data_IF_942605607694
#
_entry.id   IF_942605607694
#
_cell.length_a   1.000
_cell.length_b   1.000
_cell.length_c   1.000
_cell.angle_alpha   90.00
_cell.angle_beta   90.00
_cell.angle_gamma   90.00
#
_symmetry.space_group_name_H-M   'P 1'
#
loop_
_entity.id
_entity.type
_entity.pdbx_description
1 polymer ?
#
# COMPACT_ATOMS: atom_id res chain seq x y z
N UNK A 1 19.57 6.36 -21.96
CA UNK A 1 19.01 5.03 -21.16
C UNK A 1 17.99 4.06 -21.84
N UNK A 2 18.94 3.08 -21.92
CA UNK A 2 17.48 1.70 -22.33
C UNK A 2 15.95 1.90 -21.88
N UNK A 3 15.38 2.21 -22.87
CA UNK A 3 13.66 1.80 -21.79
C UNK A 3 13.27 0.45 -23.01
N UNK A 4 12.22 -0.10 -22.07
CA UNK A 4 11.03 -0.79 -22.70
C UNK A 4 9.77 -0.63 -22.54
N UNK A 5 9.29 -1.13 -23.77
CA UNK A 5 7.87 -0.77 -23.93
C UNK A 5 6.53 -1.90 -23.01
N UNK A 6 5.85 -1.45 -22.01
CA UNK A 6 4.90 -2.54 -21.62
C UNK A 6 4.35 -3.32 -22.61
N UNK A 7 4.18 -4.27 -22.77
CA UNK A 7 3.37 -5.33 -24.08
C UNK A 7 1.81 -4.71 -23.57
N UNK A 8 1.16 -4.67 -22.52
CA UNK A 8 0.29 -4.75 -22.35
C UNK A 8 -0.74 -2.97 -22.29
N UNK A 9 0.22 -2.14 -22.08
CA UNK A 9 -0.35 -0.34 -21.97
C UNK A 9 0.47 0.38 -22.84
N UNK A 10 1.65 -0.18 -23.38
CA UNK A 10 2.87 0.73 -24.32
C UNK A 10 3.48 1.58 -23.45
N UNK A 11 3.01 1.24 -22.10
CA UNK A 11 4.45 2.47 -21.04
C UNK A 11 5.63 2.23 -21.34
N UNK A 12 6.41 3.17 -21.31
CA UNK A 12 7.81 2.96 -21.04
C UNK A 12 8.41 2.98 -19.83
N UNK A 13 9.16 1.74 -19.33
CA UNK A 13 9.63 1.33 -18.45
C UNK A 13 11.52 1.62 -18.73
N UNK A 14 11.98 1.59 -17.58
CA UNK A 14 13.17 1.51 -17.04
C UNK A 14 13.84 0.26 -17.46
N UNK A 15 15.04 -0.04 -18.32
CA UNK A 15 15.35 -1.53 -19.12
C UNK A 15 15.38 -2.53 -17.65
N UNK A 16 15.59 -2.40 -16.44
CA UNK A 16 15.89 -2.96 -14.97
C UNK A 16 14.17 -3.35 -14.76
N UNK A 17 13.34 -2.82 -15.04
CA UNK A 17 12.17 -3.17 -14.36
C UNK A 17 11.06 -4.80 -14.67
N UNK A 18 11.05 -5.16 -13.53
CA UNK A 18 10.24 -6.18 -13.72
C UNK A 18 8.99 -5.78 -14.01
N UNK A 19 8.64 -5.21 -13.79
CA UNK A 19 7.06 -5.00 -13.90
C UNK A 19 6.41 -3.46 -14.82
N UNK A 20 5.61 -3.48 -14.81
CA UNK A 20 4.84 -2.33 -15.41
C UNK A 20 4.72 -1.04 -14.86
N UNK A 21 5.38 -0.27 -14.83
CA UNK A 21 4.80 0.90 -13.33
C UNK A 21 3.81 1.25 -13.60
N UNK A 22 2.92 1.30 -14.36
CA UNK A 22 1.64 1.52 -14.79
C UNK A 22 0.32 0.98 -14.48
N UNK A 23 0.91 -0.53 -15.36
CA UNK A 23 -0.07 -1.22 -15.18
C UNK A 23 0.22 -3.01 -14.70
N UNK A 24 1.09 -2.85 -14.01
CA UNK A 24 1.85 -3.63 -13.10
C UNK A 24 2.04 -5.15 -13.72
N UNK A 25 1.71 -5.25 -14.83
CA UNK A 25 2.33 -6.32 -16.06
C UNK A 25 3.74 -6.77 -15.94
N UNK A 26 3.65 -7.98 -15.56
CA UNK A 26 5.35 -8.55 -15.95
C UNK A 26 5.94 -8.32 -17.23
N UNK A 27 7.16 -7.88 -17.27
CA UNK A 27 8.11 -7.64 -18.08
C UNK A 27 8.86 -8.50 -18.87
N UNK A 28 9.20 -8.95 -17.99
CA UNK A 28 10.20 -10.60 -18.22
C UNK A 28 8.94 -11.29 -18.58
N UNK A 29 9.13 -11.72 -20.16
CA UNK A 29 8.01 -12.80 -20.72
C UNK A 29 8.07 -12.79 -22.18
N UNK A 30 8.47 -11.97 -22.34
CA UNK A 30 9.38 -12.02 -23.92
C UNK A 30 10.50 -13.25 -24.38
N UNK A 31 10.44 -14.59 -23.78
CA UNK A 31 11.77 -15.17 -23.70
C UNK A 31 10.38 -16.34 -24.84
N UNK A 32 10.82 -16.10 -26.69
CA UNK A 32 10.34 -17.48 -27.42
C UNK A 32 9.08 -17.87 -27.62
N UNK A 33 7.82 -17.09 -28.11
CA UNK A 33 7.19 -17.38 -28.78
C UNK A 33 7.28 -17.15 -30.57
N UNK A 34 8.12 -17.94 -30.65
CA UNK A 34 8.69 -18.11 -31.82
C UNK A 34 7.33 -17.85 -32.74
N UNK A 35 7.47 -17.49 -34.02
CA UNK A 35 6.29 -16.62 -34.77
C UNK A 35 5.81 -18.71 -35.48
N UNK A 36 5.04 -18.79 -35.74
CA UNK A 36 4.20 -19.65 -36.82
C UNK A 36 3.23 -18.37 -37.66
N UNK A 37 3.98 -17.45 -38.45
CA UNK A 37 3.22 -16.61 -39.74
C UNK A 37 3.47 -17.50 -40.67
N UNK A 38 2.14 -18.38 -41.22
CA UNK A 38 2.55 -18.62 -42.49
C UNK A 38 1.55 -20.02 -42.74
N UNK A 39 0.36 -20.14 -43.22
CA UNK A 39 0.08 -20.85 -44.06
C UNK A 39 -1.43 -20.63 -44.43
N UNK A 40 -2.61 -19.94 -45.66
CA UNK A 40 -3.58 -20.33 -45.95
C UNK A 40 -3.87 -21.86 -46.58
N UNK A 41 -5.06 -22.29 -46.38
CA UNK A 41 -5.54 -23.46 -46.84
C UNK A 41 -6.68 -23.96 -46.30
N UNK A 42 -7.70 -23.10 -47.04
CA UNK A 42 -8.73 -23.77 -47.63
C UNK A 42 -9.19 -25.82 -47.76
N UNK A 43 -10.35 -25.26 -47.51
CA UNK A 43 -10.84 -26.97 -47.72
C UNK A 43 -11.42 -28.02 -46.14
N UNK A 44 -11.92 -28.34 -46.05
CA UNK A 44 -12.07 -30.09 -45.38
C UNK A 44 -13.29 -30.45 -44.25
N UNK A 45 -14.46 -30.39 -44.66
CA UNK A 45 -15.46 -31.36 -43.64
C UNK A 45 -15.56 -32.09 -42.57
N UNK A 46 -16.68 -32.11 -41.98
CA UNK A 46 -17.06 -32.81 -40.67
C UNK A 46 -16.59 -32.24 -39.60
N UNK A 47 -17.92 -32.14 -38.57
CA UNK A 47 -19.34 -32.98 -38.61
C UNK A 47 -19.60 -34.07 -37.23
N UNK A 48 -19.83 -33.27 -35.92
CA UNK A 48 -21.18 -33.96 -35.46
C UNK A 48 -21.96 -33.07 -34.51
N UNK A 49 -22.80 -32.37 -34.80
CA UNK A 49 -24.16 -32.30 -34.16
C UNK A 49 -23.81 -32.38 -32.08
N UNK A 50 -23.87 -31.38 -31.68
CA UNK A 50 -24.47 -31.56 -30.20
C UNK A 50 -25.75 -30.35 -29.87
N UNK A 51 -26.27 -30.74 -29.69
CA UNK A 51 -28.01 -30.68 -29.09
C UNK A 51 -28.10 -29.25 -29.01
N UNK A 52 -29.08 -28.55 -29.93
CA UNK A 52 -30.02 -27.28 -29.97
C UNK A 52 -30.28 -26.69 -28.42
N UNK A 53 -29.86 -25.92 -27.54
CA UNK A 53 -30.31 -24.86 -27.02
C UNK A 53 -31.06 -23.59 -27.44
N UNK A 54 -32.37 -23.19 -27.40
CA UNK A 54 -32.94 -22.22 -27.22
C UNK A 54 -31.99 -20.84 -26.90
N UNK A 55 -32.55 -19.86 -28.02
CA UNK A 55 -31.98 -18.65 -27.65
C UNK A 55 -32.58 -17.66 -26.37
N UNK A 56 -32.20 -18.02 -25.22
CA UNK A 56 -32.56 -16.94 -24.21
C UNK A 56 -32.45 -15.70 -24.94
N UNK A 57 -33.71 -14.66 -25.21
CA UNK A 57 -34.13 -13.57 -25.27
C UNK A 57 -33.28 -12.49 -24.32
N UNK A 58 -32.19 -11.70 -25.05
CA UNK A 58 -31.55 -10.36 -24.56
C UNK A 58 -32.59 -9.55 -24.65
N UNK A 59 -33.24 -8.88 -23.36
CA UNK A 59 -33.84 -7.88 -23.25
C UNK A 59 -32.94 -6.46 -24.07
N UNK A 60 -33.31 -5.71 -25.09
CA UNK A 60 -32.63 -4.74 -25.87
C UNK A 60 -32.06 -3.76 -24.57
N UNK A 61 -30.77 -3.75 -23.93
CA UNK A 61 -29.72 -2.25 -23.71
C UNK A 61 -30.49 -0.94 -23.97
N UNK A 62 -31.68 -0.25 -23.53
CA UNK A 62 -32.01 1.40 -24.11
C UNK A 62 -30.92 1.87 -23.70
N UNK A 63 -30.23 2.33 -24.61
CA UNK A 63 -29.33 3.52 -24.69
C UNK A 63 -29.10 4.66 -23.76
N UNK A 64 -29.23 4.47 -22.76
CA UNK A 64 -29.12 5.88 -21.88
C UNK A 64 -28.73 7.62 -22.76
N UNK A 65 -29.59 8.09 -22.28
CA UNK A 65 -29.91 9.51 -22.96
C UNK A 65 -27.91 10.45 -22.53
N UNK A 66 -27.51 10.60 -23.14
CA UNK A 66 -26.38 11.85 -23.23
C UNK A 66 -26.64 12.79 -22.91
N UNK A 67 -26.64 12.87 -21.15
CA UNK A 67 -27.49 14.64 -20.40
C UNK A 67 -26.32 15.09 -20.92
N UNK A 68 -26.63 16.62 -21.68
CA UNK A 68 -25.78 17.59 -22.10
C UNK A 68 -25.18 18.57 -20.90
N UNK A 69 -24.44 18.60 -20.76
CA UNK A 69 -23.68 19.24 -19.35
C UNK A 69 -23.94 20.90 -19.90
N UNK A 70 -24.95 21.74 -19.19
CA UNK A 70 -25.03 22.96 -19.07
C UNK A 70 -24.44 23.87 -19.10
N UNK A 71 -23.91 24.75 -20.60
CA UNK A 71 -22.26 25.47 -20.23
C UNK A 71 -22.51 26.76 -18.68
N UNK A 72 -24.00 26.99 -18.33
CA UNK A 72 -23.62 28.13 -17.30
C UNK A 72 -23.12 27.18 -16.14
N UNK A 73 -22.91 26.00 -15.85
CA UNK A 73 -22.97 25.78 -14.03
C UNK A 73 -21.35 25.50 -14.23
N UNK A 74 -20.68 25.51 -15.54
CA UNK A 74 -18.99 25.47 -15.78
C UNK A 74 -18.33 27.14 -15.35
N UNK A 75 -19.43 28.26 -15.64
CA UNK A 75 -18.24 29.31 -15.48
C UNK A 75 -18.37 29.34 -14.05
N UNK A 76 -19.23 28.76 -12.85
CA UNK A 76 -19.18 29.45 -11.65
C UNK A 76 -18.42 28.73 -10.90
N UNK A 77 -17.93 27.22 -11.45
CA UNK A 77 -17.10 26.23 -10.82
C UNK A 77 -15.38 27.30 -11.36
N UNK A 78 -15.29 27.80 -12.19
CA UNK A 78 -13.96 28.05 -12.99
C UNK A 78 -14.07 29.14 -11.95
N UNK A 79 -14.73 30.41 -11.48
CA UNK A 79 -14.63 31.53 -10.77
C UNK A 79 -14.20 31.26 -9.26
N UNK A 80 -15.19 30.55 -8.70
CA UNK A 80 -14.64 29.89 -7.28
C UNK A 80 -12.99 29.44 -7.31
N UNK A 81 -12.57 28.52 -8.19
CA UNK A 81 -11.04 27.82 -8.36
C UNK A 81 -9.90 29.41 -8.27
N UNK A 82 -10.32 30.65 -8.75
CA UNK A 82 -9.50 31.83 -9.39
C UNK A 82 -9.96 32.30 -8.23
N UNK A 83 -10.60 32.34 -7.16
CA UNK A 83 -11.11 33.42 -6.34
C UNK A 83 -10.22 33.01 -4.79
N UNK A 84 -10.44 31.80 -4.97
CA UNK A 84 -9.62 30.82 -3.75
C UNK A 84 -7.99 30.83 -3.71
N UNK A 85 -7.68 30.92 -4.75
CA UNK A 85 -6.13 30.71 -4.69
C UNK A 85 -5.16 32.16 -4.69
N UNK A 86 -6.36 33.49 -4.82
CA UNK A 86 -5.88 34.75 -4.69
C UNK A 86 -5.99 34.98 -3.50
N UNK A 87 -7.03 34.52 -2.44
CA UNK A 87 -6.79 34.48 -0.79
C UNK A 87 -6.06 33.78 -0.31
N UNK A 88 -5.73 32.54 -0.77
CA UNK A 88 -4.40 31.76 -0.20
C UNK A 88 -3.14 32.18 -0.12
N UNK A 89 -2.84 32.99 -1.28
CA UNK A 89 -1.43 33.89 -1.35
C UNK A 89 -1.11 34.85 -0.91
N UNK A 90 -2.19 35.51 -0.36
CA UNK A 90 -2.96 37.19 0.26
C UNK A 90 -2.14 37.02 1.91
N UNK A 91 -2.53 35.58 2.42
CA UNK A 91 -2.93 35.38 3.57
C UNK A 91 -2.07 34.03 4.55
N UNK A 92 -1.19 33.80 3.23
CA UNK A 92 -0.33 33.00 4.06
C UNK A 92 1.25 32.61 4.04
N UNK A 93 1.57 33.84 4.53
CA UNK A 93 2.57 34.22 4.54
C UNK A 93 2.98 34.27 6.37
N UNK A 94 4.41 34.01 6.74
CA UNK A 94 4.13 34.18 8.30
C UNK A 94 3.91 33.01 9.33
N UNK A 95 4.80 32.10 9.01
CA UNK A 95 5.51 31.25 10.48
C UNK A 95 6.52 30.51 10.55
N UNK A 96 7.99 30.97 10.44
CA UNK A 96 9.16 31.33 10.75
C UNK A 96 9.27 30.12 11.81
N UNK A 97 10.13 29.30 12.10
CA UNK A 97 10.34 28.25 13.34
C UNK A 97 11.39 27.84 13.24
N UNK A 98 12.85 28.46 12.74
CA UNK A 98 13.93 27.68 12.89
C UNK A 98 14.44 27.53 14.46
N UNK A 99 14.48 26.27 14.58
CA UNK A 99 14.80 25.51 15.84
C UNK A 99 15.88 25.11 15.77
N UNK A 100 17.46 25.17 15.97
CA UNK A 100 18.31 23.97 15.94
C UNK A 100 18.13 23.10 17.11
N UNK A 101 17.99 22.34 17.22
CA UNK A 101 17.54 21.39 18.43
C UNK A 101 19.53 20.24 18.45
N UNK A 102 20.41 20.61 19.02
CA UNK A 102 21.61 20.51 19.02
C UNK A 102 21.68 19.69 20.86
N UNK A 103 21.55 18.36 20.99
CA UNK A 103 21.79 17.70 22.24
C UNK A 103 22.48 16.65 22.10
N UNK A 104 24.10 17.47 22.02
CA UNK A 104 25.16 16.51 22.54
C UNK A 104 24.76 15.95 24.24
N UNK A 105 25.02 14.71 24.08
CA UNK A 105 24.70 14.34 25.43
C UNK A 105 26.02 13.77 25.53
N UNK A 106 26.85 14.97 25.87
CA UNK A 106 28.27 14.19 26.82
C UNK A 106 28.20 13.87 28.15
N UNK A 107 28.26 12.67 28.44
CA UNK A 107 28.70 12.22 29.72
C UNK A 107 30.25 12.92 30.55
N UNK A 108 29.17 13.75 31.25
CA UNK A 108 29.90 14.14 32.43
C UNK A 108 30.55 12.82 33.66
N UNK A 109 31.88 12.98 32.75
CA UNK A 109 32.23 12.36 34.03
C UNK A 109 32.73 13.23 35.33
N UNK A 110 32.71 12.26 36.54
CA UNK A 110 32.41 12.88 37.86
C UNK A 110 33.66 13.61 38.12
N UNK A 111 34.43 14.35 38.81
CA UNK A 111 35.87 14.50 38.92
C UNK A 111 36.00 13.36 40.81
N UNK A 112 37.25 12.81 40.38
CA UNK A 112 37.35 12.21 41.31
C UNK A 112 38.15 12.48 42.68
N UNK A 113 37.31 11.95 43.88
CA UNK A 113 37.90 12.94 45.09
C UNK A 113 39.09 11.90 45.20
N UNK A 114 40.09 12.58 45.46
CA UNK A 114 41.35 12.59 45.94
C UNK A 114 41.90 12.33 47.21
N UNK A 115 40.79 11.85 48.04
CA UNK A 115 41.05 11.39 49.56
C UNK A 115 40.14 10.25 49.94
N UNK A 116 39.96 9.39 48.56
CA UNK A 116 38.93 8.22 49.03
C UNK A 116 40.23 7.23 49.58
N UNK A 117 39.59 6.15 50.48
CA UNK A 117 40.44 5.52 51.25
C UNK A 117 40.85 3.85 50.48
N UNK A 118 42.19 3.85 50.51
CA UNK A 118 42.43 2.45 49.56
C UNK A 118 41.27 1.50 49.40
N UNK A 119 40.86 0.76 48.42
CA UNK A 119 39.60 -0.47 48.61
C UNK A 119 40.34 -1.16 49.27
N UNK A 120 39.89 -1.91 50.58
CA UNK A 120 39.75 -3.81 50.86
C UNK A 120 40.12 -4.46 50.18
N UNK A 121 41.33 -5.32 50.53
CA UNK A 121 41.76 -6.54 49.43
C UNK A 121 40.40 -7.66 49.05
N UNK A 122 40.31 -7.46 48.18
CA UNK A 122 39.22 -8.53 46.89
C UNK A 122 39.57 -9.74 47.38
N UNK A 123 38.45 -10.52 48.19
CA UNK A 123 38.53 -11.71 48.60
C UNK A 123 38.62 -12.28 47.36
N UNK A 124 39.37 -13.96 47.23
CA UNK A 124 39.55 -14.61 45.99
C UNK A 124 38.32 -15.27 45.35
N UNK A 125 38.09 -15.03 44.42
CA UNK A 125 36.70 -15.59 43.65
C UNK A 125 36.35 -17.36 43.83
N UNK A 126 35.79 -17.37 44.69
CA UNK A 126 35.18 -18.86 44.35
C UNK A 126 35.17 -20.01 42.87
N UNK A 127 35.41 -21.15 43.49
CA UNK A 127 35.56 -22.08 42.00
C UNK A 127 34.52 -21.74 41.17
N UNK A 128 34.96 -21.66 39.32
CA UNK A 128 33.71 -21.50 38.71
C UNK A 128 32.67 -22.81 38.90
N UNK A 129 31.43 -22.82 38.87
CA UNK A 129 30.61 -23.95 39.19
C UNK A 129 30.26 -23.92 37.84
N UNK A 130 30.46 -25.45 37.02
CA UNK A 130 30.40 -25.35 35.47
C UNK A 130 28.99 -25.66 35.52
N UNK A 131 28.25 -24.65 35.11
CA UNK A 131 26.71 -24.49 34.79
C UNK A 131 26.16 -25.26 33.53
N UNK A 132 25.08 -26.21 33.36
CA UNK A 132 24.83 -26.93 33.00
C UNK A 132 24.59 -26.29 31.19
N UNK A 133 25.16 -26.65 30.68
CA UNK A 133 25.30 -26.60 28.87
C UNK A 133 23.44 -26.44 28.71
N UNK A 134 23.20 -25.24 28.45
CA UNK A 134 21.73 -25.24 28.28
C UNK A 134 21.78 -24.81 26.39
N UNK A 135 21.27 -26.13 26.10
CA UNK A 135 21.20 -26.48 24.42
C UNK A 135 19.93 -25.06 24.13
N UNK A 136 20.48 -23.84 23.70
CA UNK A 136 19.93 -22.56 23.45
C UNK A 136 19.35 -23.49 22.16
N UNK A 137 18.07 -24.11 22.27
CA UNK A 137 17.45 -23.47 20.98
C UNK A 137 17.06 -22.35 19.96
N UNK A 138 17.90 -22.04 18.91
CA UNK A 138 17.71 -21.04 18.17
C UNK A 138 16.26 -20.39 18.13
N UNK A 139 16.31 -19.51 18.14
CA UNK A 139 14.40 -18.94 18.26
C UNK A 139 13.78 -19.37 16.69
N UNK A 140 13.20 -19.99 16.54
CA UNK A 140 12.64 -20.46 15.18
C UNK A 140 12.66 -19.16 13.70
N UNK A 141 13.36 -19.50 13.06
CA UNK A 141 13.12 -18.45 12.09
C UNK A 141 11.71 -18.05 12.10
N UNK A 142 11.54 -16.76 11.54
CA UNK A 142 10.64 -16.17 11.19
C UNK A 142 9.79 -16.74 9.97
N UNK A 143 8.70 -17.21 10.04
CA UNK A 143 7.31 -17.76 8.91
C UNK A 143 7.12 -16.80 8.01
N UNK A 144 7.82 -16.68 6.76
CA UNK A 144 7.28 -15.78 5.88
C UNK A 144 5.24 -15.74 5.94
N UNK A 145 5.09 -14.48 6.41
CA UNK A 145 3.72 -13.79 6.32
C UNK A 145 2.88 -14.17 4.62
N UNK A 146 2.28 -14.74 4.11
CA UNK A 146 1.76 -14.90 2.96
C UNK A 146 0.26 -13.94 2.81
N UNK A 147 0.56 -13.02 2.19
CA UNK A 147 -0.86 -12.28 1.81
C UNK A 147 -0.99 -11.60 0.20
N UNK A 148 -1.99 -11.28 0.01
CA UNK A 148 -2.10 -11.08 -1.77
C UNK A 148 -2.38 -9.48 -1.85
N UNK A 149 -1.53 -8.88 -2.28
CA UNK A 149 -1.59 -7.23 -2.94
C UNK A 149 -3.18 -6.94 -3.69
N UNK A 150 -3.82 -6.45 -3.30
CA UNK A 150 -4.96 -6.07 -3.82
C UNK A 150 -4.81 -4.71 -4.25
N UNK A 151 -4.30 -3.66 -4.25
CA UNK A 151 -4.20 -2.51 -5.09
C UNK A 151 -2.43 -1.85 -4.61
N UNK A 152 -1.83 -1.75 -5.70
CA UNK A 152 -0.41 -1.64 -5.79
C UNK A 152 -0.15 0.28 -5.46
N UNK A 153 0.38 0.34 -4.49
CA UNK A 153 0.51 1.91 -4.91
C UNK A 153 1.26 2.92 -5.28
N UNK A 154 0.68 3.61 -6.31
CA UNK A 154 0.85 4.69 -7.21
C UNK A 154 1.89 5.96 -6.74
N UNK A 155 2.80 5.66 -7.95
CA UNK A 155 4.20 6.63 -7.71
C UNK A 155 3.99 7.74 -8.14
N UNK A 156 2.75 7.95 -8.91
CA UNK A 156 2.13 9.62 -8.77
C UNK A 156 2.02 10.62 -7.53
N UNK A 157 1.59 10.05 -6.60
CA UNK A 157 1.53 10.56 -5.41
C UNK A 157 2.02 10.37 -4.39
N UNK A 158 2.71 11.64 -3.05
CA UNK A 158 3.15 10.99 -2.26
C UNK A 158 2.71 10.39 -0.99
N UNK A 159 1.30 10.17 -0.77
CA UNK A 159 0.85 8.93 -0.26
C UNK A 159 0.58 7.99 -1.15
N UNK A 160 1.44 6.72 -0.98
CA UNK A 160 1.20 5.35 -1.32
C UNK A 160 -0.19 4.67 -0.51
N UNK A 161 -0.76 4.05 -1.44
CA UNK A 161 -2.03 2.97 -0.45
C UNK A 161 -2.18 1.87 -1.01
N UNK A 162 -2.24 0.76 -0.24
CA UNK A 162 -1.95 -0.74 -0.55
C UNK A 162 -3.14 -1.18 0.08
N UNK A 163 -4.25 -2.11 -0.85
CA UNK A 163 -4.56 -2.81 0.00
C UNK A 163 -4.15 -4.41 0.08
N UNK A 164 -4.26 -5.01 0.87
CA UNK A 164 -3.93 -6.56 1.29
C UNK A 164 -4.99 -6.96 1.71
N UNK A 165 -4.85 -8.61 1.40
CA UNK A 165 -5.66 -9.84 1.91
C UNK A 165 -4.68 -11.12 2.86
N UNK A 166 -5.19 -10.94 3.87
CA UNK A 166 -4.62 -12.03 4.79
C UNK A 166 -5.31 -13.32 4.50
N UNK A 167 -4.79 -14.39 4.76
CA UNK A 167 -5.99 -15.59 4.84
C UNK A 167 -6.54 -15.83 6.29
N UNK A 168 -7.95 -15.58 6.66
CA UNK A 168 -8.68 -15.87 7.76
C UNK A 168 -8.10 -16.54 9.14
N UNK A 169 -7.22 -17.62 8.60
CA UNK A 169 -6.45 -18.68 9.75
C UNK A 169 -5.30 -17.73 10.07
N UNK A 170 -4.98 -16.14 9.67
CA UNK A 170 -4.09 -15.25 10.27
C UNK A 170 -4.26 -14.20 10.39
N UNK A 171 -5.41 -13.37 10.85
CA UNK A 171 -6.37 -12.75 10.89
C UNK A 171 -5.58 -12.22 12.44
N UNK A 172 -4.76 -12.72 13.21
CA UNK A 172 -3.75 -12.16 14.63
C UNK A 172 -2.75 -11.53 13.73
N UNK A 173 -2.24 -12.07 12.89
CA UNK A 173 -1.27 -11.36 11.88
C UNK A 173 -1.60 -10.12 11.22
N UNK A 174 -2.52 -9.33 11.14
CA UNK A 174 -2.80 -8.85 10.01
C UNK A 174 -1.77 -7.11 10.73
N UNK A 175 -1.49 -6.61 11.63
CA UNK A 175 -0.33 -5.88 11.97
C UNK A 175 0.57 -6.48 11.72
N UNK A 176 1.20 -7.00 11.71
CA UNK A 176 2.65 -7.48 11.18
C UNK A 176 2.31 -7.50 9.47
N UNK A 177 1.29 -8.26 9.17
CA UNK A 177 1.27 -7.92 7.37
C UNK A 177 0.88 -6.51 7.28
N UNK A 178 0.69 -5.45 7.64
CA UNK A 178 0.09 -4.30 7.46
C UNK A 178 2.14 -3.51 7.54
N UNK A 179 2.50 -3.81 8.77
CA UNK A 179 3.81 -3.36 8.97
C UNK A 179 5.16 -3.91 7.70
N UNK A 180 4.77 -5.10 7.90
CA UNK A 180 5.50 -5.63 6.94
C UNK A 180 5.42 -5.06 5.19
N UNK A 181 4.26 -4.94 4.95
CA UNK A 181 4.19 -4.54 3.50
C UNK A 181 4.47 -2.51 3.68
N UNK A 182 4.48 -2.36 4.41
CA UNK A 182 4.66 -0.71 4.82
C UNK A 182 6.26 -0.83 4.39
N UNK A 183 7.17 -2.01 5.23
CA UNK A 183 8.44 -1.88 5.07
C UNK A 183 8.69 -2.15 3.65
N UNK A 184 7.76 -2.90 2.77
CA UNK A 184 8.47 -3.37 1.71
C UNK A 184 8.29 -2.23 0.72
N UNK A 185 7.44 -1.58 0.64
CA UNK A 185 6.80 -0.69 -0.38
C UNK A 185 7.75 1.03 0.10
N UNK A 186 7.89 0.92 1.61
CA UNK A 186 8.82 2.32 1.58
C UNK A 186 10.45 2.41 1.73
N UNK A 187 10.59 1.43 1.68
CA UNK A 187 12.63 0.78 0.77
C UNK A 187 12.52 1.38 -0.31
N UNK A 188 11.65 1.59 -1.40
CA UNK A 188 12.02 2.07 -2.64
C UNK A 188 12.02 4.08 -2.59
N UNK A 189 11.81 4.09 -1.02
CA UNK A 189 12.17 5.88 -1.44
C UNK A 189 10.71 6.89 -1.95
N UNK A 190 10.18 6.13 -2.70
CA UNK A 190 8.87 6.81 -3.21
C UNK A 190 7.97 7.20 -3.00
N UNK A 191 7.67 7.34 -1.11
CA UNK A 191 6.36 7.50 -0.84
C UNK A 191 7.19 7.78 0.87
N UNK A 192 6.56 8.97 1.29
CA UNK A 192 6.51 9.61 2.18
C UNK A 192 5.98 9.65 3.68
N UNK A 193 4.93 9.35 2.69
CA UNK A 193 3.26 8.57 3.63
C UNK A 193 2.68 7.33 3.38
N UNK A 194 2.13 6.29 4.08
CA UNK A 194 1.77 5.10 3.09
C UNK A 194 0.68 4.67 4.43
N UNK A 195 -0.29 4.21 3.18
CA UNK A 195 -2.03 3.32 4.11
C UNK A 195 -1.78 2.36 3.35
N UNK A 196 -2.05 1.52 4.66
CA UNK A 196 -1.96 0.19 4.17
C UNK A 196 -3.34 -0.34 4.73
N UNK A 197 -4.16 -0.71 4.12
CA UNK A 197 -5.56 -1.78 4.47
C UNK A 197 -5.37 -3.32 4.57
N UNK A 198 -5.74 -3.85 5.68
CA UNK A 198 -5.79 -5.31 5.48
C UNK A 198 -6.97 -5.60 5.96
N UNK A 199 -7.62 -6.65 4.83
CA UNK A 199 -8.87 -7.47 4.50
C UNK A 199 -8.74 -8.68 4.97
N UNK A 200 -9.89 -9.36 5.71
CA UNK A 200 -10.04 -10.68 5.94
C UNK A 200 -10.53 -11.52 4.89
N UNK A 201 -11.84 -11.31 3.87
CA UNK A 201 -11.60 -11.79 3.34
C UNK A 201 -11.68 -11.05 1.79
N UNK A 202 -11.90 -11.82 0.36
CA UNK A 202 -11.64 -11.43 -0.81
C UNK A 202 -12.97 -10.54 -1.38
N UNK A 203 -13.81 -10.63 -0.75
CA UNK A 203 -14.77 -9.66 -1.58
C UNK A 203 -14.89 -8.43 -1.02
N UNK A 204 -14.63 -7.82 0.47
CA UNK A 204 -14.45 -6.50 0.96
C UNK A 204 -12.67 -6.02 0.31
N UNK A 205 -11.90 -7.37 -0.19
CA UNK A 205 -10.44 -6.27 -0.77
C UNK A 205 -11.23 -6.02 -2.19
N UNK A 206 -11.76 -7.17 -2.89
CA UNK A 206 -12.41 -6.78 -4.33
C UNK A 206 -13.22 -5.32 -4.63
N UNK A 207 -14.08 -5.45 -3.48
CA UNK A 207 -14.71 -3.72 -3.43
C UNK A 207 -13.82 -2.61 -3.11
N UNK A 208 -12.86 -2.86 -2.07
CA UNK A 208 -12.10 -2.06 -2.23
C UNK A 208 -10.99 -1.67 -3.72
N UNK A 209 -10.77 -2.88 -3.72
CA UNK A 209 -10.05 -2.54 -5.37
C UNK A 209 -10.89 -1.88 -6.80
N UNK A 210 -12.02 -2.10 -6.75
CA UNK A 210 -13.18 -1.52 -7.57
C UNK A 210 -13.04 -0.13 -6.93
N UNK A 211 -13.56 0.64 -5.68
CA UNK A 211 -13.01 1.41 -6.02
C UNK A 211 -11.94 2.77 -6.24
N UNK A 212 -10.80 1.61 -5.77
CA UNK A 212 -9.19 2.26 -5.93
C UNK A 212 -9.25 2.70 -7.37
N UNK A 213 -9.58 1.85 -8.06
CA UNK A 213 -9.35 1.44 -9.60
C UNK A 213 -9.41 2.47 -10.51
N UNK A 214 -10.56 3.34 -10.53
CA UNK A 214 -10.64 4.54 -11.17
C UNK A 214 -10.21 5.61 -10.20
N UNK A 215 -10.45 5.43 -9.34
CA UNK A 215 -8.60 6.59 -8.69
C UNK A 215 -7.85 6.65 -9.00
N UNK A 216 -6.94 5.66 -9.38
CA UNK A 216 -5.62 5.61 -9.93
C UNK A 216 -4.99 5.37 -8.78
N UNK A 217 -5.41 4.74 -7.18
CA UNK A 217 -4.53 4.45 -6.23
C UNK A 217 -4.49 5.76 -5.99
N UNK A 218 -5.10 6.86 -5.58
CA UNK A 218 -5.00 8.05 -5.33
C UNK A 218 -5.16 7.82 -3.34
N UNK A 219 -4.52 8.67 -2.59
CA UNK A 219 -5.07 8.96 -0.80
C UNK A 219 -6.07 8.51 -0.79
N UNK A 220 -6.47 7.84 0.47
CA UNK A 220 -7.46 8.13 1.10
C UNK A 220 -8.25 9.37 1.57
N UNK A 221 -8.79 10.01 1.59
CA UNK A 221 -9.28 11.51 2.67
C UNK A 221 -10.95 10.93 3.16
N UNK A 222 -11.51 12.23 3.77
CA UNK A 222 -12.18 11.83 4.73
C UNK A 222 -13.44 11.31 3.74
N UNK A 223 -13.77 11.95 2.65
CA UNK A 223 -14.53 11.54 1.91
C UNK A 223 -14.71 9.93 1.30
N UNK A 224 -13.12 9.44 1.17
CA UNK A 224 -13.02 8.22 0.69
C UNK A 224 -13.26 7.31 2.12
N UNK A 225 -13.16 7.48 3.13
CA UNK A 225 -13.57 6.58 4.25
C UNK A 225 -14.79 6.71 4.63
N UNK A 226 -16.05 7.56 4.06
CA UNK A 226 -17.25 7.84 4.01
C UNK A 226 -18.33 7.24 3.33
N UNK A 227 -17.19 7.05 2.11
CA UNK A 227 -17.86 6.31 0.75
C UNK A 227 -17.02 4.60 1.33
N UNK A 228 -15.97 4.23 1.22
CA UNK A 228 -16.08 2.94 1.85
C UNK A 228 -16.40 2.33 3.09
N UNK A 229 -16.99 3.09 4.16
CA UNK A 229 -18.07 2.97 5.07
C UNK A 229 -19.49 2.21 4.84
N UNK A 230 -20.09 3.45 3.78
CA UNK A 230 -21.28 2.48 2.89
C UNK A 230 -21.49 1.76 1.89
N UNK A 231 -20.27 1.45 1.55
CA UNK A 231 -19.96 0.06 1.16
C UNK A 231 -19.95 -1.21 1.62
N UNK A 232 -19.37 -1.22 3.35
CA UNK A 232 -19.51 -1.70 4.38
C UNK A 232 -17.87 -2.89 4.46
N UNK A 233 -17.18 -1.63 3.76
CA UNK A 233 -15.58 -2.44 3.69
C UNK A 233 -15.17 -2.33 4.44
N UNK A 234 -15.28 -1.55 5.99
CA UNK A 234 -14.58 -1.28 7.04
C UNK A 234 -15.00 -2.35 8.02
N UNK A 235 -15.97 -3.09 7.78
CA UNK A 235 -16.68 -4.01 8.99
C UNK A 235 -15.81 -5.13 8.33
N UNK A 236 -15.12 -5.60 7.43
CA UNK A 236 -14.21 -6.98 7.39
C UNK A 236 -12.55 -6.38 6.92
N UNK A 237 -12.24 -4.88 7.74
CA UNK A 237 -11.19 -4.47 7.52
C UNK A 237 -10.28 -4.67 8.91
N UNK A 238 -9.37 -5.81 9.01
CA UNK A 238 -8.81 -6.17 10.26
C UNK A 238 -7.67 -5.07 10.81
N UNK A 239 -6.83 -4.48 9.64
CA UNK A 239 -5.85 -3.33 9.94
C UNK A 239 -6.41 -2.44 9.40
N UNK A 240 -5.77 -1.20 9.46
CA UNK A 240 -5.21 0.25 8.71
C UNK A 240 -4.39 0.83 9.53
N UNK A 241 -3.06 0.97 8.72
CA UNK A 241 -2.03 1.00 9.00
C UNK A 241 -1.59 2.85 8.55
N UNK A 242 -1.34 3.77 9.29
CA UNK A 242 -1.13 4.89 8.56
C UNK A 242 0.21 5.04 9.16
N UNK A 243 1.30 5.72 8.08
CA UNK A 243 2.77 6.13 8.33
C UNK A 243 2.76 7.37 7.40
N UNK A 244 3.67 8.20 8.53
CA UNK A 244 3.97 9.79 8.02
C UNK A 244 5.71 9.47 8.64
N UNK A 245 6.85 8.95 7.49
CA UNK A 245 8.14 8.95 8.40
C UNK A 245 7.82 8.23 9.01
N UNK A 246 8.60 8.32 10.79
CA UNK A 246 8.81 7.35 11.65
C UNK A 246 7.88 7.50 12.36
N UNK A 247 6.02 8.02 12.32
CA UNK A 247 5.24 7.58 13.22
C UNK A 247 4.40 7.17 11.99
N UNK A 248 3.65 5.77 12.97
CA UNK A 248 2.95 4.88 12.39
C UNK A 248 1.57 4.95 13.32
N UNK A 249 0.30 4.95 12.70
CA UNK A 249 -1.26 4.94 14.17
C UNK A 249 -1.41 3.59 12.97
N UNK A 250 -2.09 2.84 14.09
CA UNK A 250 -2.74 1.51 13.80
C UNK A 250 -4.11 1.79 14.21
N UNK A 251 -5.02 1.51 13.17
CA UNK A 251 -6.83 1.15 13.65
C UNK A 251 -6.96 0.19 13.27
N UNK A 252 -7.95 -0.36 13.87
CA UNK A 252 -9.03 -1.63 13.81
C UNK A 252 -10.44 -1.06 13.42
N UNK A 253 -10.41 -1.26 11.84
CA UNK A 253 -11.86 -0.43 11.56
C UNK A 253 -12.86 -1.78 12.41
N UNK A 254 -12.99 -3.14 11.94
CA UNK A 254 -13.95 -4.19 12.36
C UNK A 254 -14.08 -3.29 13.53
N UNK A 255 -14.08 -3.42 14.95
CA UNK A 255 -13.79 -3.14 16.08
C UNK A 255 -14.88 -1.55 15.79
N UNK A 256 -14.45 -0.33 15.20
CA UNK A 256 -15.38 0.55 15.58
C UNK A 256 -15.38 1.45 13.55
N UNK A 257 -16.68 0.43 13.06
CA UNK A 257 -16.32 0.54 11.73
C UNK A 257 -16.87 2.05 10.85
N UNK A 258 -17.32 2.68 11.46
CA UNK A 258 -18.46 3.92 11.60
C UNK A 258 -17.72 5.94 12.19
N UNK A 259 -16.97 4.85 13.13
CA UNK A 259 -16.37 6.53 14.26
C UNK A 259 -14.54 6.50 14.10
N UNK A 260 -14.15 5.61 13.45
CA UNK A 260 -12.50 5.31 13.49
C UNK A 260 -11.54 6.53 12.84
N UNK A 261 -12.46 7.17 11.86
CA UNK A 261 -11.73 8.12 10.58
C UNK A 261 -12.40 9.23 11.00
N UNK A 262 -13.06 9.35 11.66
CA UNK A 262 -13.66 10.82 12.48
C UNK A 262 -12.58 12.12 13.27
N UNK A 263 -11.76 11.24 13.68
CA UNK A 263 -10.69 11.61 14.12
C UNK A 263 -9.05 12.21 13.50
#
# INVERSE_FOLDING_TARGET
>A
MASKKCPKCGEDNPAEAVMCWACYTPLSGSAATTGIAGAAGLAGFGGTTSAAQAPVGVPAVEEAPKKGVDPKLVGIVAFLLIGGVVAFLVNGGMSGGSGPVTADTALTEAPADPNAPPPPPVAAPPPLSVAPSSTTTAPPAPVPVIFTTVTAPNPKFETGVVGVLVPPAKAGQATGAAKFVRDQFSRNGSWTRMQVVVFADSATADAFRAYQGPRGGRPLDATSYQQLSTQGVWTNTLAFLESSGKKEVMHYPSRNPNGWWGR
#
